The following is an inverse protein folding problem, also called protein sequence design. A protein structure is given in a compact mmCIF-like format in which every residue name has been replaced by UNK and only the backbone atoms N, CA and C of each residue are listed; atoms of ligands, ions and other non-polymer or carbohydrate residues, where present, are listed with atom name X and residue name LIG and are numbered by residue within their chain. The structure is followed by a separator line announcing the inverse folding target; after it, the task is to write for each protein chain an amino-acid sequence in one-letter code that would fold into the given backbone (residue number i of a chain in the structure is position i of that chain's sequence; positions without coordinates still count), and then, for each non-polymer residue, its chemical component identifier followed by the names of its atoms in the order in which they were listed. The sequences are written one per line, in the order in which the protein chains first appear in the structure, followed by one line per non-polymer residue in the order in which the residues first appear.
data_IF_410282260819
#
_entry.id   IF_410282260819
#
_cell.length_a   1.000
_cell.length_b   1.000
_cell.length_c   1.000
_cell.angle_alpha   90.00
_cell.angle_beta   90.00
_cell.angle_gamma   90.00
#
_symmetry.space_group_name_H-M   'P 1'
#
loop_
_entity.id
_entity.type
_entity.pdbx_description
1 polymer ?
#
# COMPACT_ATOMS: atom_id res chain seq x y z
N UNK A 1 -8.48 -32.93 -24.46
CA UNK A 1 -7.19 -32.03 -24.06
C UNK A 1 -7.83 -31.29 -22.72
N UNK A 2 -7.13 -31.73 -21.42
CA UNK A 2 -7.48 -31.41 -20.33
C UNK A 2 -7.18 -29.88 -19.54
N UNK A 3 -8.10 -29.40 -19.19
CA UNK A 3 -7.95 -27.93 -18.64
C UNK A 3 -7.34 -28.25 -17.39
N UNK A 4 -6.55 -28.57 -16.94
CA UNK A 4 -6.05 -28.07 -15.22
C UNK A 4 -6.26 -26.78 -14.76
N UNK A 5 -7.45 -26.36 -14.70
CA UNK A 5 -7.55 -25.18 -13.83
C UNK A 5 -6.99 -25.23 -12.21
N UNK A 6 -5.66 -25.04 -12.30
CA UNK A 6 -4.64 -24.72 -10.92
C UNK A 6 -5.32 -23.82 -10.47
N UNK A 7 -6.23 -24.14 -9.14
CA UNK A 7 -6.76 -22.89 -8.06
C UNK A 7 -5.86 -22.08 -7.64
N UNK A 8 -6.09 -20.85 -8.30
CA UNK A 8 -4.79 -19.91 -7.36
C UNK A 8 -5.23 -19.53 -6.26
N UNK A 9 -4.40 -20.20 -5.32
CA UNK A 9 -4.80 -19.49 -3.62
C UNK A 9 -4.47 -18.37 -3.54
N UNK A 10 -5.34 -17.88 -2.72
CA UNK A 10 -5.34 -16.51 -1.96
C UNK A 10 -3.97 -16.13 -1.50
N UNK A 11 -3.41 -15.28 -0.91
CA UNK A 11 -2.14 -15.16 -0.27
C UNK A 11 -2.14 -14.14 0.53
N UNK A 12 -3.14 -14.54 1.30
CA UNK A 12 -2.80 -13.35 2.83
C UNK A 12 -1.61 -13.41 3.90
N UNK A 13 -1.36 -12.53 4.23
CA UNK A 13 -0.24 -11.94 4.84
C UNK A 13 -0.28 -12.75 5.95
N UNK A 14 1.07 -13.65 6.58
CA UNK A 14 0.94 -14.64 7.81
C UNK A 14 2.15 -13.53 8.63
N UNK A 15 2.60 -13.89 9.55
CA UNK A 15 3.34 -13.23 10.54
C UNK A 15 5.11 -13.52 10.03
N UNK A 16 5.53 -14.55 9.63
CA UNK A 16 6.60 -15.14 9.00
C UNK A 16 6.65 -13.90 7.49
N UNK A 17 5.90 -14.18 6.65
CA UNK A 17 5.66 -13.06 5.34
C UNK A 17 5.99 -11.89 5.81
N UNK A 18 5.20 -11.19 7.06
CA UNK A 18 5.53 -9.78 7.77
C UNK A 18 6.69 -9.28 7.98
N UNK A 19 7.58 -10.54 8.81
CA UNK A 19 8.79 -10.12 9.47
C UNK A 19 9.79 -10.18 8.11
N UNK A 20 9.64 -11.18 6.85
CA UNK A 20 10.15 -10.70 5.66
C UNK A 20 10.39 -9.90 5.53
N UNK A 21 8.84 -9.18 4.86
CA UNK A 21 8.78 -7.94 4.04
C UNK A 21 9.11 -6.47 5.07
N UNK A 22 9.11 -6.75 6.25
CA UNK A 22 9.52 -5.88 7.32
C UNK A 22 10.79 -5.36 7.18
N UNK A 23 11.91 -6.95 7.22
CA UNK A 23 13.17 -6.67 7.12
C UNK A 23 13.88 -6.43 5.63
N UNK A 24 13.10 -6.23 4.82
CA UNK A 24 13.02 -5.47 3.20
C UNK A 24 13.06 -4.05 3.87
N UNK A 25 11.90 -4.09 4.35
CA UNK A 25 11.80 -1.98 4.16
C UNK A 25 12.96 -1.32 5.09
N UNK A 26 13.30 -1.98 6.37
CA UNK A 26 14.14 -1.48 7.11
C UNK A 26 15.55 -1.50 6.32
N UNK A 27 15.93 -2.28 5.36
CA UNK A 27 17.04 -2.07 4.70
C UNK A 27 16.92 -1.06 3.61
N UNK A 28 15.70 -1.00 3.02
CA UNK A 28 15.33 -0.01 1.60
C UNK A 28 15.44 1.51 2.76
N UNK A 29 15.46 1.77 3.98
CA UNK A 29 15.10 2.96 4.81
C UNK A 29 16.74 3.45 4.97
N UNK A 30 17.59 2.29 4.64
CA UNK A 30 18.72 2.52 5.07
C UNK A 30 19.73 2.53 3.51
N UNK A 31 18.92 2.32 2.81
CA UNK A 31 19.50 2.25 1.49
C UNK A 31 20.49 3.42 1.04
N UNK A 32 21.43 2.90 -0.30
CA UNK A 32 22.01 4.77 -1.02
C UNK A 32 21.08 5.71 -1.24
N UNK A 33 21.60 6.70 -1.58
CA UNK A 33 20.44 7.89 -1.97
C UNK A 33 20.13 7.33 -3.58
N UNK A 34 18.80 7.80 -3.77
CA UNK A 34 18.00 7.14 -4.93
C UNK A 34 17.26 5.93 -5.11
N UNK A 35 17.52 4.90 -3.86
CA UNK A 35 16.57 4.14 -4.01
C UNK A 35 16.08 4.23 -2.49
N UNK A 36 15.75 5.56 -1.55
CA UNK A 36 14.92 5.66 -0.68
C UNK A 36 13.57 5.68 -0.82
N UNK A 37 13.08 5.18 -0.01
CA UNK A 37 11.58 5.71 0.26
C UNK A 37 11.36 7.12 0.08
N UNK A 38 10.32 7.77 0.03
CA UNK A 38 9.74 9.34 -0.12
C UNK A 38 10.12 8.87 2.14
N UNK A 39 10.99 9.69 1.79
CA UNK A 39 11.21 10.28 3.46
C UNK A 39 9.62 10.59 4.86
N UNK A 40 8.59 11.01 4.15
CA UNK A 40 8.08 11.72 4.21
C UNK A 40 7.02 10.71 4.89
N UNK A 41 6.51 9.65 3.88
CA UNK A 41 5.67 8.53 4.12
C UNK A 41 6.19 7.59 4.93
N UNK A 42 7.32 7.46 5.30
CA UNK A 42 8.00 6.53 6.37
C UNK A 42 7.06 6.54 7.51
N UNK A 43 6.99 7.73 8.23
CA UNK A 43 6.27 7.91 9.89
C UNK A 43 4.91 6.93 9.72
N UNK A 44 3.99 7.37 8.42
CA UNK A 44 3.00 6.38 8.49
C UNK A 44 3.30 4.91 8.39
N UNK A 45 4.26 4.93 7.31
CA UNK A 45 4.34 3.44 6.81
C UNK A 45 5.07 2.59 8.48
N UNK A 46 5.65 3.60 9.29
CA UNK A 46 6.19 2.77 10.22
C UNK A 46 5.26 2.36 11.33
N UNK A 47 4.01 3.57 11.43
CA UNK A 47 3.42 3.04 11.96
C UNK A 47 2.32 2.03 12.08
N UNK A 48 1.53 2.06 10.23
CA UNK A 48 1.04 0.92 10.09
C UNK A 48 1.39 -0.48 9.92
N UNK A 49 3.10 -0.61 10.09
CA UNK A 49 3.53 -1.71 10.15
C UNK A 49 3.69 -1.99 11.60
N UNK A 50 3.41 -1.57 12.76
CA UNK A 50 4.03 -2.02 14.03
C UNK A 50 1.95 -2.50 14.52
N UNK A 51 1.02 -2.21 13.48
CA UNK A 51 -0.05 -3.04 13.67
C UNK A 51 -0.20 -4.52 13.56
N UNK A 52 -0.52 -5.41 14.36
CA UNK A 52 -1.31 -6.50 13.87
C UNK A 52 -2.22 -6.84 12.89
N UNK A 53 -1.40 -7.54 11.57
CA UNK A 53 -2.15 -8.56 10.02
C UNK A 53 -1.98 -6.82 8.82
N UNK A 54 -0.92 -5.71 9.19
CA UNK A 54 -0.76 -4.78 8.59
C UNK A 54 0.28 -4.88 8.27
N UNK A 55 1.06 -4.41 6.48
CA UNK A 55 1.66 -4.75 6.57
C UNK A 55 2.34 -3.52 5.41
N UNK A 56 3.11 -2.67 5.22
CA UNK A 56 3.13 -1.41 4.20
C UNK A 56 4.23 -1.93 2.58
N UNK A 57 3.92 -1.89 2.17
CA UNK A 57 4.48 -2.38 0.71
C UNK A 57 4.95 -1.01 -0.17
N UNK A 58 4.89 -0.54 -1.19
CA UNK A 58 5.11 0.37 -2.00
C UNK A 58 4.07 1.69 -2.18
N UNK A 59 4.48 2.68 -1.03
CA UNK A 59 4.07 3.77 -1.00
C UNK A 59 4.96 5.27 -1.30
N UNK A 60 3.88 6.37 -1.10
CA UNK A 60 4.96 7.61 -2.08
C UNK A 60 3.81 8.68 -0.87
N UNK A 61 4.10 9.97 -0.33
CA UNK A 61 2.97 11.11 -0.29
C UNK A 61 2.52 11.73 -1.30
N UNK A 62 2.57 11.26 -3.09
CA UNK A 62 2.71 11.76 -3.90
C UNK A 62 3.72 12.89 -4.47
N UNK A 63 3.29 13.19 -5.92
CA UNK A 63 4.55 14.10 -6.18
C UNK A 63 4.07 14.21 -8.01
N UNK A 64 4.69 15.60 -7.82
CA UNK A 64 5.01 16.01 -9.92
C UNK A 64 6.05 14.88 -10.78
N UNK A 65 5.28 14.43 -11.19
CA UNK A 65 5.72 13.56 -12.43
C UNK A 65 5.95 14.21 -13.57
N UNK A 66 7.35 14.44 -14.34
CA UNK A 66 7.61 15.03 -15.70
C UNK A 66 7.57 13.54 -16.37
N UNK A 67 6.83 13.39 -17.13
CA UNK A 67 6.54 12.04 -18.49
C UNK A 67 7.62 12.63 -19.31
N UNK A 68 8.68 11.63 -20.38
CA UNK A 68 9.56 12.10 -21.19
C UNK A 68 8.78 12.37 -22.26
N UNK A 69 7.75 12.25 -22.43
CA UNK A 69 7.00 12.08 -24.16
C UNK A 69 5.43 13.45 -23.41
N UNK A 70 5.04 14.09 -22.27
CA UNK A 70 4.33 15.10 -22.29
C UNK A 70 5.26 16.42 -21.49
N UNK A 71 4.73 17.25 -22.29
CA UNK A 71 5.03 18.86 -22.25
C UNK A 71 4.38 19.67 -20.56
N UNK A 72 3.88 18.63 -20.06
CA UNK A 72 3.01 18.80 -18.96
C UNK A 72 4.06 18.24 -17.62
N UNK A 73 3.54 18.48 -16.83
CA UNK A 73 3.93 17.85 -14.97
C UNK A 73 2.43 17.02 -15.13
N UNK A 74 2.28 15.80 -14.28
CA UNK A 74 1.21 14.98 -13.84
C UNK A 74 1.46 15.38 -12.68
N UNK A 75 0.76 15.37 -11.66
CA UNK A 75 0.45 15.38 -10.57
C UNK A 75 -0.23 13.38 -10.16
N UNK A 76 0.57 13.21 -9.11
CA UNK A 76 0.56 11.82 -8.99
C UNK A 76 0.38 11.83 -7.25
N UNK A 77 -1.06 11.47 -6.92
CA UNK A 77 -1.57 11.82 -5.30
C UNK A 77 -0.72 11.08 -4.64
N UNK A 78 -0.94 11.29 -3.36
CA UNK A 78 -0.62 9.76 -2.41
C UNK A 78 -0.86 8.69 -2.41
N UNK A 79 0.22 7.93 -2.21
CA UNK A 79 -0.40 5.95 -2.56
C UNK A 79 0.05 5.51 -1.67
N UNK A 80 -0.60 4.25 -1.02
CA UNK A 80 -0.19 3.45 0.05
C UNK A 80 -0.42 1.83 -0.48
N UNK A 81 0.44 1.26 -0.47
CA UNK A 81 -0.17 -0.32 -0.56
C UNK A 81 0.30 -1.17 0.48
N UNK A 82 -0.85 -2.04 0.89
CA UNK A 82 -0.58 -2.61 2.02
C UNK A 82 -1.15 -4.26 1.76
N UNK A 83 -0.58 -4.95 2.19
CA UNK A 83 -0.89 -6.34 2.29
C UNK A 83 -1.38 -6.66 3.94
N UNK A 84 -2.77 -7.42 3.69
CA UNK A 84 -3.11 -7.37 5.05
C UNK A 84 -3.30 -8.94 5.47
N UNK A 85 -3.01 -9.21 6.66
CA UNK A 85 -3.95 -10.67 7.01
C UNK A 85 -5.13 -11.09 6.64
N UNK A 86 -5.70 -12.06 6.72
CA UNK A 86 -6.97 -12.56 6.21
C UNK A 86 -7.66 -11.73 7.03
N UNK A 87 -7.82 -11.58 8.38
CA UNK A 87 -8.72 -11.09 9.46
C UNK A 87 -8.89 -9.42 8.78
N UNK A 88 -7.90 -8.76 8.84
CA UNK A 88 -7.73 -7.29 8.23
C UNK A 88 -7.88 -7.11 6.93
N UNK A 89 -7.91 -7.85 6.10
CA UNK A 89 -8.39 -7.75 4.74
C UNK A 89 -9.86 -7.57 4.94
N UNK A 90 -10.93 -8.62 5.48
CA UNK A 90 -11.91 -9.11 5.73
C UNK A 90 -12.77 -7.51 6.55
N UNK A 91 -12.08 -7.38 7.47
CA UNK A 91 -12.54 -6.23 8.08
C UNK A 91 -12.42 -4.86 7.06
N UNK A 92 -10.98 -4.63 6.28
CA UNK A 92 -11.18 -3.91 5.52
C UNK A 92 -12.28 -3.79 4.31
N UNK A 93 -12.76 -4.87 3.80
CA UNK A 93 -13.78 -5.02 2.94
C UNK A 93 -15.34 -4.58 2.97
N UNK A 94 -15.18 -4.58 4.79
CA UNK A 94 -16.68 -4.64 5.45
C UNK A 94 -16.79 -2.86 5.37
N UNK A 95 -15.43 -1.99 5.73
CA UNK A 95 -15.89 -0.65 6.31
C UNK A 95 -14.98 0.13 5.11
N UNK A 96 -14.31 -0.11 3.91
CA UNK A 96 -14.04 0.01 2.78
C UNK A 96 -15.20 0.92 1.98
N UNK A 97 -16.36 1.14 1.90
CA UNK A 97 -17.48 1.53 1.38
C UNK A 97 -17.68 3.14 2.52
N UNK A 98 -17.53 3.25 3.40
CA UNK A 98 -17.39 4.27 4.24
C UNK A 98 -16.36 5.39 4.34
N UNK A 99 -15.14 3.89 4.31
CA UNK A 99 -13.75 5.18 3.95
C UNK A 99 -13.83 5.57 3.15
N UNK A 100 -13.82 5.16 1.75
CA UNK A 100 -14.10 5.47 0.40
C UNK A 100 -14.50 7.13 0.21
N UNK A 101 -15.63 7.17 1.48
CA UNK A 101 -16.74 8.36 1.05
C UNK A 101 -15.82 9.72 1.89
N UNK A 102 -14.67 9.40 2.92
CA UNK A 102 -13.98 10.19 3.30
C UNK A 102 -13.09 11.38 2.77
N UNK A 103 -12.95 12.35 2.51
CA UNK A 103 -12.83 13.67 1.44
C UNK A 103 -11.45 13.46 1.12
N UNK A 104 -10.72 13.11 1.83
CA UNK A 104 -9.11 13.16 1.64
C UNK A 104 -8.70 11.45 1.16
N UNK A 105 -9.59 10.64 0.72
CA UNK A 105 -9.75 9.42 0.28
C UNK A 105 -10.04 9.73 -1.37
N UNK A 106 -9.11 9.81 -2.40
CA UNK A 106 -8.75 9.62 -4.15
C UNK A 106 -9.57 8.50 -4.26
N UNK A 107 -9.39 7.15 -3.75
CA UNK A 107 -9.59 6.08 -4.47
C UNK A 107 -9.58 4.90 -3.77
N UNK A 108 -9.61 3.95 -4.28
CA UNK A 108 -9.61 2.01 -3.37
C UNK A 108 -9.67 1.22 -4.37
N UNK A 109 -8.86 0.64 -4.22
CA UNK A 109 -8.49 -0.31 -4.84
C UNK A 109 -8.34 -1.75 -4.15
N UNK A 110 -8.76 -3.06 -4.63
CA UNK A 110 -7.92 -4.26 -4.57
C UNK A 110 -7.25 -4.95 -5.52
N UNK A 111 -5.96 -4.97 -5.89
CA UNK A 111 -5.37 -5.53 -6.43
C UNK A 111 -4.58 -6.93 -6.16
N UNK A 112 -5.11 -7.79 -7.27
CA UNK A 112 -4.31 -8.97 -6.54
C UNK A 112 -3.24 -9.12 -7.57
N UNK A 113 -2.04 -8.93 -6.91
CA UNK A 113 -0.55 -9.14 -7.44
C UNK A 113 -0.44 -10.75 -7.68
N UNK A 114 0.07 -11.14 -8.76
CA UNK A 114 0.86 -12.20 -8.96
C UNK A 114 1.99 -12.07 -8.72
N UNK A 115 2.74 -13.15 -7.75
CA UNK A 115 4.23 -13.10 -6.76
C UNK A 115 5.03 -13.53 -8.92
N UNK A 116 6.09 -12.57 -8.79
CA UNK A 116 6.96 -12.80 -10.26
C UNK A 116 7.74 -13.77 -9.72
N UNK A 117 8.20 -14.45 -8.51
CA UNK A 117 9.13 -15.07 -8.04
C UNK A 117 8.77 -16.27 -7.68
N UNK A 118 7.39 -17.02 -7.66
CA UNK A 118 7.12 -18.43 -7.47
C UNK A 118 6.72 -18.92 -8.72
N UNK A 119 6.91 -20.22 -8.52
CA UNK A 119 6.63 -21.08 -9.70
C UNK A 119 4.86 -21.58 -9.60
N UNK A 120 4.30 -21.08 -8.23
CA UNK A 120 2.81 -20.82 -8.36
C UNK A 120 2.23 -19.33 -9.06
N UNK A 121 0.83 -19.95 -8.76
CA UNK A 121 0.38 -18.80 -9.38
C UNK A 121 -0.57 -17.98 -8.25
N UNK A 122 0.00 -17.56 -7.23
CA UNK A 122 -0.22 -17.23 -6.05
C UNK A 122 -0.84 -15.87 -5.94
N UNK A 123 -2.16 -15.51 -5.59
CA UNK A 123 -2.70 -14.10 -5.92
C UNK A 123 -2.98 -13.41 -4.30
N UNK A 124 -1.45 -12.26 -4.40
CA UNK A 124 -1.40 -11.54 -3.29
C UNK A 124 -2.76 -10.53 -3.45
N UNK A 125 -3.67 -10.08 -2.57
CA UNK A 125 -4.35 -9.46 -2.43
C UNK A 125 -3.67 -8.01 -1.45
N UNK A 126 -3.46 -6.93 -2.61
CA UNK A 126 -3.22 -5.58 -2.10
C UNK A 126 -3.92 -4.49 -2.21
N UNK A 127 -4.16 -4.25 -1.15
CA UNK A 127 -5.19 -2.73 -0.77
C UNK A 127 -4.00 -1.72 -1.38
N UNK A 128 -4.77 -1.00 -2.26
CA UNK A 128 -3.95 0.28 -2.84
C UNK A 128 -4.97 1.83 -2.61
N UNK A 129 -4.66 2.45 -1.58
CA UNK A 129 -5.08 3.70 -1.35
C UNK A 129 -4.68 4.65 -2.09
N UNK A 130 -5.29 5.18 -2.66
CA UNK A 130 -4.83 6.94 -3.18
C UNK A 130 -5.52 7.78 -2.37
N UNK A 131 -4.72 8.53 -2.15
CA UNK A 131 -4.50 9.58 -0.82
C UNK A 131 -4.50 11.45 -1.33
N UNK A 132 -5.16 12.27 -0.71
CA UNK A 132 -4.64 13.13 -0.98
C UNK A 132 -3.04 13.81 0.28
N UNK A 133 -2.59 13.49 -0.95
CA UNK A 133 -0.85 13.38 -0.46
C UNK A 133 -0.18 15.19 -0.38
N UNK A 134 0.99 14.98 -0.53
CA UNK A 134 1.57 17.07 -0.17
C UNK A 134 1.84 17.28 -1.89
N UNK A 135 1.55 16.59 -2.65
CA UNK A 135 0.89 17.91 -3.81
C UNK A 135 -0.24 18.68 -3.32
N UNK A 136 -1.07 18.52 -2.44
CA UNK A 136 -2.17 19.18 -2.02
C UNK A 136 -1.70 19.99 -0.98
N UNK A 137 -0.88 19.84 0.09
CA UNK A 137 -0.07 20.42 1.29
C UNK A 137 0.26 19.25 2.01
N UNK A 138 1.23 19.82 3.00
CA UNK A 138 1.99 18.91 4.13
C UNK A 138 0.45 18.78 5.02
N UNK A 139 -0.24 20.17 5.11
CA UNK A 139 -1.32 19.82 6.14
C UNK A 139 -2.79 18.96 5.86
N UNK A 140 -2.83 18.53 4.12
CA UNK A 140 -3.85 17.79 3.83
C UNK A 140 -3.35 16.25 4.24
N UNK A 141 -1.64 15.98 3.24
CA UNK A 141 -1.12 14.63 4.25
C UNK A 141 -1.25 14.40 5.20
N UNK A 142 -0.91 15.00 6.48
CA UNK A 142 -1.05 14.61 7.85
C UNK A 142 -2.21 14.41 8.14
N UNK A 143 -3.47 15.36 7.78
CA UNK A 143 -4.84 14.99 7.75
C UNK A 143 -5.17 13.44 7.09
N UNK A 144 -5.05 13.27 6.04
CA UNK A 144 -4.94 11.76 5.33
C UNK A 144 -4.34 10.67 6.11
N UNK A 145 -3.30 10.87 6.45
CA UNK A 145 -2.55 9.89 7.10
C UNK A 145 -3.08 9.60 9.09
N UNK A 146 -3.61 10.67 9.58
CA UNK A 146 -4.16 9.85 10.53
C UNK A 146 -5.06 9.43 10.58
N UNK A 147 -6.26 9.94 9.60
CA UNK A 147 -7.20 8.97 9.01
C UNK A 147 -7.32 7.96 8.76
N UNK A 148 -6.14 7.49 7.97
CA UNK A 148 -6.15 5.83 7.67
C UNK A 148 -5.43 5.10 8.84
N UNK A 149 -4.85 5.83 9.27
CA UNK A 149 -3.77 4.85 10.47
C UNK A 149 -5.35 4.64 11.84
N UNK A 150 -5.59 5.57 12.04
CA UNK A 150 -6.94 5.19 12.91
C UNK A 150 -7.57 4.12 12.07
N UNK A 151 -7.92 4.06 11.11
CA UNK A 151 -8.92 3.38 9.90
C UNK A 151 -8.60 1.65 10.45
N UNK A 152 -7.51 1.60 10.44
CA UNK A 152 -6.72 0.45 10.37
C UNK A 152 -5.53 0.06 11.93
N UNK A 153 -6.09 0.97 13.23
CA UNK A 153 -5.83 1.04 14.06
C UNK A 153 -7.13 -0.03 14.76
N UNK A 154 -8.13 0.45 14.37
CA UNK A 154 -9.47 0.15 15.13
C UNK A 154 -9.65 -1.24 16.05
#
# INVERSE_FOLDING_TARGET
MTITTESSEILYLTPERKARTLAFWEKQKTGPPGDLPDYRIIPLCDQLNKLRGVCTLQSCTGHPVSLPRRPYVVICPGNLWLWLDEAMFWAFIRTAPSFANETCIEDLRVIFCRRSDSQSFDLRPTICIDFWGEEKSVRTFNRSSELIYEHFRG
#
